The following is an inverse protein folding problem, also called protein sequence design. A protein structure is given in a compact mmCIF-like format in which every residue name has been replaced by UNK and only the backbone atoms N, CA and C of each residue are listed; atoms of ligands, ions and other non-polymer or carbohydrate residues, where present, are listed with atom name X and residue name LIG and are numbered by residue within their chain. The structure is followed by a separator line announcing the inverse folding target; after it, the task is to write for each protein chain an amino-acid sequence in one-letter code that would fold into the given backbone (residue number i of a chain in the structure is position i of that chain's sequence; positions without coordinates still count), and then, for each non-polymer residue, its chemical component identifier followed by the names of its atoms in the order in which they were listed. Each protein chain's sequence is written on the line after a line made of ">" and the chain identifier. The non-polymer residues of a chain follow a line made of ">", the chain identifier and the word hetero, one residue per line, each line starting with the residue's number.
data_IF_466504433628
#
_entry.id   IF_466504433628
#
_cell.length_a   1.000
_cell.length_b   1.000
_cell.length_c   1.000
_cell.angle_alpha   90.00
_cell.angle_beta   90.00
_cell.angle_gamma   90.00
#
_symmetry.space_group_name_H-M   'P 1'
#
loop_
_entity.id
_entity.type
_entity.pdbx_description
1 polymer ?
#
# COMPACT_ATOMS: atom_id res chain seq x y z
N UNK A 1 -6.78 2.74 -10.10
CA UNK A 1 -7.17 2.20 -8.97
C UNK A 1 -7.49 0.51 -9.51
N UNK A 2 -7.60 -0.36 -8.65
CA UNK A 2 -8.15 -1.40 -8.55
C UNK A 2 -9.33 -1.82 -7.86
N UNK A 3 -10.21 -2.30 -8.60
CA UNK A 3 -11.43 -2.62 -7.69
C UNK A 3 -12.20 -3.83 -8.07
N UNK A 4 -12.39 -4.35 -6.85
CA UNK A 4 -13.19 -6.32 -6.89
C UNK A 4 -14.45 -5.91 -6.25
N UNK A 5 -15.56 -5.35 -6.98
CA UNK A 5 -16.70 -5.20 -6.10
C UNK A 5 -16.36 -4.04 -5.77
N UNK A 6 -17.34 -4.97 -3.91
CA UNK A 6 -17.13 -3.77 -2.74
C UNK A 6 -15.83 -3.13 -2.54
N UNK A 7 -14.48 -3.74 -2.51
CA UNK A 7 -13.21 -3.75 -2.67
C UNK A 7 -12.66 -3.37 -3.22
N UNK A 8 -11.82 -1.71 -2.80
CA UNK A 8 -10.98 -1.58 -3.00
C UNK A 8 -9.42 -1.63 -3.18
N UNK A 9 -8.36 -1.91 -3.46
CA UNK A 9 -6.97 -2.50 -3.56
C UNK A 9 -5.95 -0.89 -3.35
N UNK A 10 -4.49 -0.81 -3.03
CA UNK A 10 -3.94 -0.24 -3.53
C UNK A 10 -2.39 -0.70 -3.24
N UNK A 11 -1.81 -0.14 -3.67
CA UNK A 11 0.03 -0.79 -3.50
C UNK A 11 0.37 -0.71 -1.92
N UNK A 12 1.05 -1.94 -1.62
CA UNK A 12 1.50 -2.21 -0.44
C UNK A 12 3.05 -1.27 -0.44
N UNK A 13 2.54 0.22 -0.04
CA UNK A 13 3.89 0.79 -0.02
C UNK A 13 4.91 0.27 1.62
N UNK A 14 5.77 -0.15 1.63
CA UNK A 14 6.64 -0.07 2.57
C UNK A 14 6.85 1.58 3.30
N UNK A 15 6.69 1.79 4.27
CA UNK A 15 6.65 2.58 5.43
C UNK A 15 7.85 2.76 6.19
N UNK A 16 8.55 4.11 6.77
CA UNK A 16 9.45 4.28 7.73
C UNK A 16 8.68 5.34 8.73
N UNK A 17 8.86 4.89 9.73
CA UNK A 17 7.55 5.69 10.76
C UNK A 17 9.06 6.06 11.66
N UNK A 18 8.84 7.79 11.53
CA UNK A 18 10.33 8.45 12.44
C UNK A 18 9.32 9.63 13.25
N UNK A 19 9.72 9.23 14.37
CA UNK A 19 8.78 10.14 15.44
C UNK A 19 9.95 11.47 15.25
N UNK A 20 8.77 12.40 15.15
CA UNK A 20 9.26 13.91 15.24
C UNK A 20 8.53 14.36 16.28
N UNK A 21 8.55 14.18 17.24
CA UNK A 21 8.15 15.06 18.42
C UNK A 21 6.91 14.44 19.17
N UNK A 22 6.07 15.62 19.73
CA UNK A 22 4.84 14.84 20.08
C UNK A 22 5.19 14.56 22.17
N UNK A 23 4.16 14.64 22.90
CA UNK A 23 4.58 14.35 24.28
C UNK A 23 4.29 12.30 24.08
N UNK A 24 4.21 11.82 25.45
CA UNK A 24 4.67 10.28 25.50
C UNK A 24 3.58 9.49 25.42
N UNK A 25 2.39 10.35 25.44
CA UNK A 25 0.68 10.07 25.20
C UNK A 25 0.44 10.38 24.17
N UNK A 26 1.11 11.47 23.10
CA UNK A 26 0.66 11.97 22.29
C UNK A 26 1.90 12.32 21.27
N UNK A 27 2.16 10.94 20.89
CA UNK A 27 3.67 11.06 19.46
C UNK A 27 3.62 11.53 18.26
N UNK A 28 4.16 12.51 18.14
CA UNK A 28 4.00 13.00 16.24
C UNK A 28 4.63 11.90 15.62
N UNK A 29 4.81 11.49 13.94
CA UNK A 29 5.68 10.89 13.06
C UNK A 29 5.04 11.17 12.36
N UNK A 30 6.63 11.62 11.25
CA UNK A 30 6.29 11.53 10.27
C UNK A 30 6.41 10.42 9.64
N UNK A 31 5.74 10.13 8.20
CA UNK A 31 5.45 8.69 7.84
C UNK A 31 6.02 8.55 6.37
N UNK A 32 7.08 8.00 6.03
CA UNK A 32 7.92 8.45 4.34
C UNK A 32 7.58 6.57 4.06
N UNK A 33 7.47 6.88 2.21
CA UNK A 33 7.32 5.84 1.89
C UNK A 33 8.81 4.90 1.93
N UNK A 34 9.42 4.10 1.94
CA UNK A 34 10.19 3.01 1.83
C UNK A 34 10.78 2.63 0.52
N UNK A 35 9.45 2.48 -0.20
CA UNK A 35 8.93 1.65 -1.39
C UNK A 35 8.97 2.59 -2.53
N UNK A 36 8.92 2.13 -3.76
CA UNK A 36 8.60 3.06 -4.61
C UNK A 36 6.99 2.93 -4.78
N UNK A 37 6.46 3.89 -4.67
CA UNK A 37 4.66 4.41 -5.19
C UNK A 37 4.58 4.61 -6.54
N UNK A 38 5.34 4.74 -7.37
CA UNK A 38 4.70 4.86 -8.85
C UNK A 38 5.20 4.12 -9.85
N UNK A 39 3.95 3.13 -9.39
CA UNK A 39 3.55 1.76 -10.37
C UNK A 39 2.44 2.32 -11.18
N UNK A 40 2.54 1.96 -12.75
CA UNK A 40 1.01 1.70 -13.38
C UNK A 40 1.14 -0.03 -13.82
N UNK A 41 0.10 -0.10 -13.58
CA UNK A 41 -0.55 -1.60 -13.87
C UNK A 41 -0.41 -2.05 -15.11
N UNK A 42 -0.04 -3.04 -15.37
CA UNK A 42 -0.07 -3.80 -16.56
C UNK A 42 -1.15 -4.69 -16.92
N UNK A 43 -2.55 -4.14 -17.23
CA UNK A 43 -3.56 -4.94 -17.43
C UNK A 43 -4.00 -5.51 -18.66
N UNK A 44 -3.53 -6.55 -19.08
CA UNK A 44 -3.89 -7.41 -20.38
C UNK A 44 -5.62 -7.60 -20.74
N UNK A 45 -5.93 -8.19 -19.57
CA UNK A 45 -7.02 -8.68 -19.35
C UNK A 45 -6.69 -9.50 -17.90
N UNK A 46 -8.37 -9.68 -17.01
CA UNK A 46 -8.62 -10.46 -15.64
C UNK A 46 -7.24 -11.55 -15.01
N UNK A 47 -7.20 -12.35 -16.44
CA UNK A 47 -6.63 -13.09 -16.21
C UNK A 47 -5.02 -12.68 -15.41
N UNK A 48 -4.15 -11.39 -15.25
CA UNK A 48 -3.06 -11.02 -14.95
C UNK A 48 -3.18 -10.86 -13.49
N UNK A 49 -4.00 -10.86 -13.03
CA UNK A 49 -4.59 -11.03 -11.93
C UNK A 49 -4.58 -12.39 -10.81
N UNK A 50 -3.84 -12.32 -9.73
CA UNK A 50 -3.21 -13.40 -8.86
C UNK A 50 -4.07 -12.68 -7.43
N UNK A 51 -6.03 -13.72 -7.08
CA UNK A 51 -6.25 -13.13 -5.69
C UNK A 51 -5.68 -14.34 -4.83
N UNK A 52 -4.55 -13.69 -4.24
CA UNK A 52 -4.90 -14.59 -2.91
C UNK A 52 -5.26 -14.64 -1.42
N UNK A 53 -6.15 -15.01 -1.16
CA UNK A 53 -6.79 -15.23 0.04
C UNK A 53 -5.61 -15.97 1.63
N UNK A 54 -5.28 -14.66 1.83
CA UNK A 54 -4.42 -14.73 3.53
C UNK A 54 -5.48 -15.97 4.56
N UNK A 55 -4.85 -17.32 4.55
CA UNK A 55 -5.33 -18.22 5.30
C UNK A 55 -4.42 -18.47 6.02
N UNK A 56 -5.21 -17.08 7.06
CA UNK A 56 -4.75 -16.86 8.95
C UNK A 56 -5.69 -18.06 9.77
N UNK A 57 -4.77 -18.10 10.81
CA UNK A 57 -5.08 -19.00 11.77
C UNK A 57 -5.78 -18.23 12.77
N UNK A 58 -6.02 -17.41 12.47
CA UNK A 58 -6.83 -16.53 13.72
C UNK A 58 -7.71 -15.79 13.37
N UNK A 59 -8.87 -15.96 13.28
CA UNK A 59 -10.15 -14.60 12.44
C UNK A 59 -10.02 -13.24 13.46
N UNK A 60 -9.55 -13.14 14.49
CA UNK A 60 -9.72 -12.19 15.69
C UNK A 60 -8.49 -10.89 15.34
N UNK A 61 -7.83 -11.44 14.28
CA UNK A 61 -6.57 -9.97 13.92
C UNK A 61 -7.48 -8.79 13.29
N UNK A 62 -6.36 -7.90 14.12
CA UNK A 62 -6.67 -6.95 13.82
C UNK A 62 -6.43 -6.27 12.13
N UNK A 63 -7.90 -6.49 11.09
CA UNK A 63 -7.64 -6.01 9.71
C UNK A 63 -6.94 -5.00 9.27
N UNK A 64 -6.86 -3.64 10.26
CA UNK A 64 -6.09 -2.46 10.23
C UNK A 64 -4.49 -2.42 10.38
N UNK A 65 -3.99 -3.97 11.10
CA UNK A 65 -2.83 -4.00 10.69
C UNK A 65 -2.35 -4.53 9.37
N UNK A 66 -1.34 -3.91 8.62
CA UNK A 66 -1.07 -4.62 7.32
C UNK A 66 -0.94 -6.31 7.35
N UNK A 67 -0.13 -6.35 7.79
CA UNK A 67 0.33 -8.06 7.90
C UNK A 67 -0.97 -8.99 8.31
N UNK A 68 -2.33 -8.31 8.94
CA UNK A 68 -3.34 -8.82 8.91
C UNK A 68 -4.19 -8.55 8.02
N UNK A 69 -3.93 -8.06 7.00
CA UNK A 69 -5.01 -8.29 5.82
C UNK A 69 -5.08 -9.44 5.46
N UNK A 70 -6.85 -9.96 5.25
CA UNK A 70 -7.12 -11.07 4.94
C UNK A 70 -6.99 -11.51 3.34
N UNK A 71 -7.01 -10.48 2.27
CA UNK A 71 -6.81 -10.54 0.98
C UNK A 71 -5.57 -9.70 0.44
N UNK A 72 -4.91 -10.05 -0.31
CA UNK A 72 -3.93 -9.67 -0.82
C UNK A 72 -3.94 -10.13 -2.68
N UNK A 73 -3.72 -8.90 -3.50
CA UNK A 73 -3.36 -9.15 -5.09
C UNK A 73 -2.40 -9.06 -5.57
N UNK A 74 -1.51 -9.81 -6.50
CA UNK A 74 -0.62 -9.75 -7.04
C UNK A 74 -1.00 -9.33 -8.66
N UNK A 75 0.05 -8.53 -9.40
CA UNK A 75 -0.59 -7.91 -10.46
C UNK A 75 0.71 -7.43 -11.02
N UNK A 76 1.14 -7.78 -12.76
CA UNK A 76 2.28 -7.28 -13.35
C UNK A 76 2.07 -5.66 -12.89
N UNK A 77 2.94 -5.19 -12.72
CA UNK A 77 2.85 -3.66 -13.23
C UNK A 77 4.49 -2.57 -13.24
N UNK A 78 4.69 -1.90 -13.74
CA UNK A 78 6.24 -1.07 -14.00
C UNK A 78 6.02 -0.11 -13.50
N UNK A 79 7.03 0.70 -13.24
CA UNK A 79 7.43 1.86 -12.66
C UNK A 79 7.27 2.69 -13.72
N UNK A 80 6.85 4.25 -13.12
CA UNK A 80 6.81 4.89 -14.03
C UNK A 80 7.86 6.38 -13.36
N UNK A 81 9.41 6.48 -14.21
CA UNK A 81 10.41 7.29 -13.52
C UNK A 81 10.12 8.52 -13.69
N UNK A 82 9.16 8.75 -14.43
CA UNK A 82 9.07 10.16 -14.60
C UNK A 82 7.93 10.92 -13.48
N UNK A 83 7.09 9.97 -12.86
CA UNK A 83 6.36 10.34 -12.20
C UNK A 83 7.05 10.37 -10.26
N UNK A 84 7.59 11.60 -10.44
CA UNK A 84 8.40 12.07 -9.20
C UNK A 84 7.60 12.77 -8.47
N UNK A 85 8.21 13.02 -7.27
CA UNK A 85 7.31 14.20 -6.18
C UNK A 85 7.71 15.50 -7.06
N UNK A 86 7.10 16.23 -6.45
CA UNK A 86 7.74 17.84 -7.12
C UNK A 86 8.51 18.50 -5.95
N UNK A 87 8.88 19.51 -6.01
CA UNK A 87 9.35 20.36 -5.00
C UNK A 87 8.71 20.12 -3.69
N UNK A 88 8.12 20.16 -3.04
CA UNK A 88 6.55 20.32 -2.30
C UNK A 88 6.71 18.81 -2.26
N UNK A 89 7.10 17.72 -2.42
CA UNK A 89 6.80 16.38 -1.70
C UNK A 89 5.52 15.86 -2.16
N UNK A 90 4.44 16.66 -2.77
CA UNK A 90 3.87 16.64 -3.42
C UNK A 90 3.60 15.86 -4.48
N UNK A 91 2.45 14.99 -5.77
CA UNK A 91 2.48 14.41 -7.22
C UNK A 91 1.76 15.60 -7.69
N UNK A 92 1.96 16.11 -8.58
CA UNK A 92 1.01 17.05 -9.56
C UNK A 92 0.62 15.95 -10.93
#
# INVERSE_FOLDING_TARGET
>A
SLSYGPLSFSLDINEEWNRIGGQYDWPEYEVLPKSYWNYGLILTNDHDLIIERQKKKNDRLNPFIRTNVPLQLEVRARRIPSWIADDQNVVG
#
